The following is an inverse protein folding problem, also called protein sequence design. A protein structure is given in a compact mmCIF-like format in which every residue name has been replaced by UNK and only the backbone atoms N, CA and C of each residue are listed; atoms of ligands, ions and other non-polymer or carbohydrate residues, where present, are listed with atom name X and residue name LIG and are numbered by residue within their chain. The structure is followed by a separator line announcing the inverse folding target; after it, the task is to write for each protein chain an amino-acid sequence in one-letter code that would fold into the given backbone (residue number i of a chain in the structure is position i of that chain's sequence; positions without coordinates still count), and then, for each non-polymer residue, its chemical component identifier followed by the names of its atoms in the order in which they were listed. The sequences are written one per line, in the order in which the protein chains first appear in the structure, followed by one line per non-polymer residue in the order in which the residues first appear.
data_IF_403716440653
#
_entry.id   IF_403716440653
#
_cell.length_a   1.000
_cell.length_b   1.000
_cell.length_c   1.000
_cell.angle_alpha   90.00
_cell.angle_beta   90.00
_cell.angle_gamma   90.00
#
_symmetry.space_group_name_H-M   'P 1'
#
loop_
_entity.id
_entity.type
_entity.pdbx_description
1 polymer ?
#
# COMPACT_ATOMS: atom_id res chain seq x y z
N UNK A 1 1.37 7.02 -20.48
CA UNK A 1 2.10 7.93 -19.59
C UNK A 1 0.60 8.09 -18.26
N UNK A 2 0.97 8.54 -17.16
CA UNK A 2 -0.50 8.74 -16.51
C UNK A 2 -0.95 9.89 -16.70
N UNK A 3 -1.98 9.84 -16.72
CA UNK A 3 -3.54 10.99 -16.87
C UNK A 3 -2.90 12.26 -15.93
N UNK A 4 -2.49 13.14 -17.23
CA UNK A 4 -2.48 14.77 -16.08
C UNK A 4 -3.66 15.63 -16.29
N UNK A 5 -3.77 16.23 -14.39
CA UNK A 5 -4.97 16.27 -15.02
C UNK A 5 -5.24 17.67 -15.97
N UNK A 6 -6.65 17.94 -16.30
CA UNK A 6 -7.38 19.21 -17.14
C UNK A 6 -7.16 20.12 -16.93
N UNK A 7 -7.17 20.17 -15.35
CA UNK A 7 -7.03 21.68 -14.99
C UNK A 7 -5.80 21.53 -13.64
N UNK A 8 -5.55 22.97 -13.23
CA UNK A 8 -4.72 23.04 -11.79
C UNK A 8 -5.55 22.70 -10.42
N UNK A 9 -4.95 21.59 -10.45
CA UNK A 9 -5.66 20.77 -8.68
C UNK A 9 -4.98 22.31 -7.71
N UNK A 10 -5.73 22.98 -7.26
CA UNK A 10 -5.48 23.81 -5.79
C UNK A 10 -5.38 23.43 -4.76
N UNK A 11 -4.00 22.57 -4.68
CA UNK A 11 -3.49 21.99 -3.74
C UNK A 11 -2.78 22.63 -2.66
N UNK A 12 -2.82 24.19 -1.98
CA UNK A 12 -2.44 25.10 -1.51
C UNK A 12 -0.79 24.45 -0.77
N UNK A 13 -0.32 25.15 -0.05
CA UNK A 13 0.65 25.09 0.37
C UNK A 13 1.18 23.84 1.26
N UNK A 14 1.80 22.80 0.67
CA UNK A 14 2.00 21.65 1.70
C UNK A 14 3.54 21.65 2.31
N UNK A 15 3.00 21.46 3.47
CA UNK A 15 4.70 21.68 4.07
C UNK A 15 5.28 20.53 4.14
N UNK A 16 6.50 20.43 4.08
CA UNK A 16 7.95 19.37 4.57
C UNK A 16 7.47 18.91 5.63
N UNK A 17 7.25 17.42 6.14
CA UNK A 17 7.08 17.01 7.49
C UNK A 17 8.22 16.96 8.08
N UNK A 18 9.49 16.67 7.93
CA UNK A 18 10.74 16.39 8.27
C UNK A 18 11.32 18.10 8.78
N UNK A 19 11.06 18.75 7.51
CA UNK A 19 11.55 20.67 7.42
C UNK A 19 11.16 20.78 8.85
N UNK A 20 9.42 20.73 8.84
CA UNK A 20 8.77 21.33 10.09
C UNK A 20 8.95 20.75 10.97
N UNK A 21 9.39 18.93 11.48
CA UNK A 21 10.27 18.98 12.79
C UNK A 21 11.16 19.18 12.99
N UNK A 22 11.85 19.30 12.14
CA UNK A 22 13.46 19.91 12.23
C UNK A 22 13.39 21.49 12.92
N UNK A 23 12.48 22.75 12.16
CA UNK A 23 12.49 23.76 12.62
C UNK A 23 11.69 24.18 13.39
N UNK A 24 10.37 23.40 13.79
CA UNK A 24 9.30 24.11 14.62
C UNK A 24 9.26 22.36 15.18
N UNK A 25 9.50 21.99 16.38
CA UNK A 25 10.00 20.85 16.61
C UNK A 25 8.01 20.43 17.39
N UNK A 26 7.45 21.28 18.05
CA UNK A 26 6.71 21.64 19.11
C UNK A 26 5.15 21.96 18.09
N UNK A 27 5.40 22.47 16.78
CA UNK A 27 4.19 22.74 16.45
C UNK A 27 3.55 22.66 15.49
N UNK A 28 2.24 21.87 15.61
CA UNK A 28 1.61 21.09 14.38
C UNK A 28 0.84 22.23 13.68
N UNK A 29 0.76 22.19 12.20
CA UNK A 29 -0.18 22.88 11.42
C UNK A 29 -1.04 22.69 11.64
N UNK A 30 -2.50 23.72 11.50
CA UNK A 30 -3.72 23.15 11.75
C UNK A 30 -4.48 21.78 10.54
N UNK A 31 -3.43 22.48 9.48
CA UNK A 31 -4.16 21.44 8.15
C UNK A 31 -3.53 19.68 8.44
N UNK A 32 -3.01 19.47 9.32
CA UNK A 32 -2.37 18.05 9.93
C UNK A 32 -3.29 17.63 11.18
N UNK A 33 -3.75 18.48 11.81
CA UNK A 33 -4.57 18.07 13.23
C UNK A 33 -5.75 17.49 12.10
N UNK A 34 -6.10 16.16 12.94
CA UNK A 34 -7.22 15.36 12.74
C UNK A 34 -8.79 16.02 13.44
N UNK A 35 -9.49 15.74 12.44
CA UNK A 35 -11.23 15.64 13.61
C UNK A 35 -11.52 14.83 14.58
N UNK A 36 -12.14 15.45 15.53
CA UNK A 36 -12.19 14.69 16.99
C UNK A 36 -12.30 13.15 16.15
N UNK A 37 -12.94 12.82 15.39
CA UNK A 37 -13.78 11.61 14.85
C UNK A 37 -12.19 10.59 14.52
N UNK A 38 -11.58 11.04 13.47
CA UNK A 38 -10.54 10.66 12.90
C UNK A 38 -9.20 10.54 13.45
N UNK A 39 -9.29 11.23 14.89
CA UNK A 39 -8.04 11.37 15.73
C UNK A 39 -7.23 9.37 16.10
N UNK A 40 -5.97 9.18 15.81
CA UNK A 40 -5.81 8.17 16.08
C UNK A 40 -5.90 7.78 17.72
N UNK A 41 -7.05 7.09 18.05
CA UNK A 41 -7.54 6.46 19.68
C UNK A 41 -5.84 5.57 20.05
N UNK A 42 -5.64 6.25 21.03
CA UNK A 42 -4.44 5.53 21.72
C UNK A 42 -4.80 3.90 21.65
N UNK A 43 -3.90 3.13 21.19
CA UNK A 43 -4.33 1.71 21.63
C UNK A 43 -4.82 1.37 22.58
N UNK A 44 -5.28 0.78 22.69
CA UNK A 44 -6.15 0.09 24.04
C UNK A 44 -5.01 -1.19 23.96
N UNK A 45 -4.09 -1.47 25.39
CA UNK A 45 -3.70 -2.86 25.02
C UNK A 45 -4.63 -3.98 24.72
N UNK A 46 -4.68 -4.08 23.47
CA UNK A 46 -5.32 -5.65 24.07
C UNK A 46 -4.67 -6.80 23.78
N UNK A 47 -5.03 -7.64 24.82
CA UNK A 47 -4.90 -8.64 25.44
C UNK A 47 -4.93 -9.69 24.39
N UNK A 48 -3.80 -9.87 23.68
CA UNK A 48 -2.58 -11.02 23.47
C UNK A 48 -3.59 -11.67 22.44
N UNK A 49 -4.81 -11.88 21.55
CA UNK A 49 -5.38 -12.70 20.47
C UNK A 49 -5.58 -11.99 19.02
N UNK A 50 -4.69 -10.92 18.86
CA UNK A 50 -5.24 -10.50 17.25
C UNK A 50 -3.77 -9.59 16.62
N UNK A 51 -2.62 -10.55 16.50
CA UNK A 51 -2.26 -10.71 15.68
C UNK A 51 -2.23 -11.12 14.10
N UNK A 52 -1.81 -10.54 13.03
CA UNK A 52 -2.14 -10.86 11.71
C UNK A 52 -1.66 -12.32 11.75
N UNK A 53 -2.01 -12.85 10.68
CA UNK A 53 -1.32 -14.69 10.78
C UNK A 53 0.11 -14.15 10.02
N UNK A 54 0.71 -15.49 10.32
CA UNK A 54 2.11 -15.18 10.25
C UNK A 54 2.13 -16.69 8.82
N UNK A 55 2.62 -16.37 7.83
CA UNK A 55 2.93 -17.73 6.46
C UNK A 55 4.09 -18.15 6.34
N UNK A 56 4.53 -18.95 6.00
CA UNK A 56 5.89 -19.39 5.96
C UNK A 56 5.93 -19.94 4.59
N UNK A 57 6.40 -19.15 3.74
CA UNK A 57 6.65 -19.34 2.20
C UNK A 57 7.66 -20.35 2.02
N UNK A 58 8.27 -21.15 2.46
CA UNK A 58 9.19 -22.21 2.56
C UNK A 58 8.14 -23.07 2.50
N UNK A 59 7.39 -23.31 3.18
CA UNK A 59 6.40 -24.67 3.14
C UNK A 59 5.57 -24.52 2.07
N UNK A 60 4.82 -23.23 1.84
CA UNK A 60 3.86 -23.38 0.44
C UNK A 60 4.83 -23.88 -0.40
N UNK A 61 6.19 -23.37 -0.87
CA UNK A 61 6.83 -23.95 -1.89
C UNK A 61 7.29 -25.53 -2.09
N UNK A 62 6.99 -26.13 -0.53
CA UNK A 62 7.24 -27.23 -0.71
C UNK A 62 5.97 -28.11 -0.80
N UNK A 63 4.23 -27.01 -1.20
CA UNK A 63 3.19 -27.89 -1.35
C UNK A 63 2.75 -28.33 -0.11
N UNK A 64 3.00 -27.60 1.36
CA UNK A 64 2.42 -27.92 2.26
C UNK A 64 0.88 -27.60 2.37
N UNK A 65 -0.06 -28.07 2.71
CA UNK A 65 -1.70 -28.03 2.42
C UNK A 65 -1.97 -27.09 3.60
N UNK A 66 -1.57 -27.23 4.91
CA UNK A 66 -1.83 -26.80 6.30
C UNK A 66 -1.62 -25.36 5.87
N UNK A 67 -0.37 -24.92 5.72
CA UNK A 67 0.15 -23.63 5.24
C UNK A 67 -0.81 -22.80 4.12
N UNK A 68 -1.53 -23.51 2.96
CA UNK A 68 -2.13 -23.05 1.84
C UNK A 68 -3.54 -22.84 2.51
N UNK A 69 -4.19 -23.58 3.49
CA UNK A 69 -4.90 -23.32 3.93
C UNK A 69 -4.93 -21.99 5.19
N UNK A 70 -4.01 -21.90 5.99
CA UNK A 70 -3.67 -20.79 6.48
C UNK A 70 -3.42 -19.52 5.81
N UNK A 71 -3.23 -19.30 4.88
CA UNK A 71 -3.10 -18.66 3.77
C UNK A 71 -4.16 -18.48 3.42
N UNK A 72 -4.89 -18.98 2.64
CA UNK A 72 -6.53 -18.53 2.40
C UNK A 72 -7.45 -18.13 3.55
N UNK A 73 -7.36 -18.87 4.93
CA UNK A 73 -7.75 -17.84 6.26
C UNK A 73 -7.31 -16.58 6.20
N UNK A 74 -6.25 -16.49 6.35
CA UNK A 74 -5.99 -15.13 6.70
C UNK A 74 -6.02 -14.19 5.24
N UNK A 75 -5.90 -14.42 3.77
CA UNK A 75 -7.21 -13.76 2.69
C UNK A 75 -8.26 -13.64 2.92
N UNK A 76 -8.92 -14.64 3.73
CA UNK A 76 -10.87 -14.57 3.90
C UNK A 76 -11.02 -13.83 4.93
N UNK A 77 -10.76 -13.67 6.20
CA UNK A 77 -10.85 -13.39 7.55
C UNK A 77 -9.95 -11.96 7.62
N UNK A 78 -8.82 -11.58 7.29
CA UNK A 78 -7.66 -10.87 7.78
C UNK A 78 -7.68 -10.07 6.35
N UNK A 79 -7.28 -10.29 5.24
CA UNK A 79 -6.92 -9.37 4.26
C UNK A 79 -5.30 -9.12 4.37
N UNK A 80 -4.90 -9.55 5.59
CA UNK A 80 -3.72 -9.15 5.44
C UNK A 80 -2.74 -10.45 6.22
N UNK A 81 -1.38 -10.55 6.68
CA UNK A 81 -0.64 -11.32 7.06
C UNK A 81 0.96 -11.17 7.02
N UNK A 82 1.49 -11.47 7.70
CA UNK A 82 3.52 -11.54 7.42
C UNK A 82 3.50 -12.52 6.67
N UNK A 83 4.78 -12.27 5.93
CA UNK A 83 5.36 -13.41 5.35
C UNK A 83 6.75 -13.74 5.88
N UNK A 84 6.82 -15.30 6.51
CA UNK A 84 8.46 -15.51 6.62
C UNK A 84 8.98 -16.33 5.87
N UNK A 85 11.01 -16.78 5.65
CA UNK A 85 11.07 -17.59 4.94
C UNK A 85 10.91 -16.87 3.59
N UNK A 86 10.36 -16.49 3.02
CA UNK A 86 9.87 -15.37 1.88
C UNK A 86 11.03 -15.68 0.60
N UNK A 87 12.80 -15.84 0.79
CA UNK A 87 13.78 -16.28 -0.57
C UNK A 87 14.62 -14.93 -0.84
N UNK A 88 13.64 -13.35 -0.30
CA UNK A 88 14.92 -12.54 -0.28
C UNK A 88 15.61 -12.13 0.38
N UNK A 89 16.86 -11.89 0.05
CA UNK A 89 18.10 -12.06 0.72
C UNK A 89 17.90 -10.66 1.96
N UNK A 90 18.83 -11.05 2.97
CA UNK A 90 18.58 -10.03 3.94
C UNK A 90 18.84 -8.72 3.69
N UNK A 91 20.33 -8.62 3.32
CA UNK A 91 20.80 -7.70 2.84
C UNK A 91 20.90 -6.96 1.72
N UNK A 92 19.91 -7.69 0.47
CA UNK A 92 19.12 -6.86 0.27
C UNK A 92 17.72 -5.96 0.60
N UNK A 93 17.07 -6.43 1.61
CA UNK A 93 16.49 -5.78 2.53
C UNK A 93 16.85 -4.20 3.33
N UNK A 94 18.21 -4.70 3.95
CA UNK A 94 18.80 -3.46 4.21
C UNK A 94 19.42 -2.70 4.10
N UNK A 95 19.92 -3.05 2.44
CA UNK A 95 20.22 -1.78 1.60
C UNK A 95 19.48 -0.71 1.25
N UNK A 96 18.36 -1.68 0.79
CA UNK A 96 17.55 -0.87 -0.25
C UNK A 96 16.65 -0.08 1.54
N UNK A 97 16.81 -0.31 2.76
CA UNK A 97 16.30 0.48 3.54
C UNK A 97 16.96 1.48 3.45
N UNK A 98 18.19 1.67 3.52
CA UNK A 98 19.63 2.24 4.07
C UNK A 98 19.59 3.57 2.62
N UNK A 99 19.44 3.13 1.01
CA UNK A 99 18.90 3.71 0.06
C UNK A 99 17.85 4.98 0.10
N UNK A 100 16.89 4.14 0.65
CA UNK A 100 15.42 5.18 1.16
C UNK A 100 15.93 6.26 2.20
N UNK A 101 16.66 5.51 3.05
CA UNK A 101 17.41 6.70 4.33
C UNK A 101 17.71 7.55 4.38
N UNK A 102 19.15 7.27 3.78
CA UNK A 102 19.62 8.19 2.72
C UNK A 102 19.25 9.07 1.90
N UNK A 103 18.12 8.71 1.08
CA UNK A 103 17.74 9.71 0.43
C UNK A 103 16.62 10.93 1.17
N UNK A 104 16.28 10.36 2.03
CA UNK A 104 15.18 10.78 2.76
C UNK A 104 16.32 12.14 3.43
N UNK A 105 17.12 11.38 3.81
CA UNK A 105 18.46 12.66 4.59
C UNK A 105 18.99 13.47 3.88
N UNK A 106 19.28 13.56 2.58
CA UNK A 106 19.37 15.02 1.60
C UNK A 106 18.70 16.02 1.77
N UNK A 107 19.77 17.09 1.63
CA UNK A 107 18.64 18.33 1.78
C UNK A 107 17.29 18.55 0.93
N UNK A 108 16.74 19.50 1.75
CA UNK A 108 15.29 19.41 0.94
C UNK A 108 15.87 20.00 -0.40
N UNK A 109 16.58 20.94 -0.86
CA UNK A 109 16.80 21.01 -2.07
C UNK A 109 17.00 20.02 -3.38
N UNK A 110 18.15 19.24 -2.64
CA UNK A 110 18.28 17.68 -3.41
C UNK A 110 17.14 17.28 -3.52
N UNK A 111 15.79 16.90 -2.86
CA UNK A 111 14.92 16.18 -2.40
C UNK A 111 13.75 16.49 -3.72
N UNK A 112 13.98 18.11 -3.59
CA UNK A 112 12.84 18.92 -4.51
C UNK A 112 12.76 18.79 -5.81
N UNK A 113 14.14 18.43 -6.08
CA UNK A 113 14.42 18.28 -7.63
C UNK A 113 13.62 16.59 -8.68
N UNK A 114 12.73 16.03 -7.22
CA UNK A 114 12.03 14.71 -7.92
C UNK A 114 10.83 15.42 -6.93
N UNK A 115 10.12 16.57 -6.87
CA UNK A 115 9.17 17.18 -6.23
C UNK A 115 7.56 16.24 -7.31
N UNK A 116 7.03 15.74 -6.50
CA UNK A 116 5.75 15.00 -7.29
C UNK A 116 4.68 16.22 -7.33
N UNK A 117 3.61 16.08 -8.58
CA UNK A 117 3.24 17.05 -9.18
C UNK A 117 1.76 16.73 -8.63
N UNK A 118 1.31 17.76 -8.53
CA UNK A 118 -0.19 17.51 -8.00
C UNK A 118 -1.08 16.77 -9.19
N UNK A 119 -2.13 16.00 -8.79
CA UNK A 119 -2.37 14.81 -9.31
C UNK A 119 -1.97 13.54 -9.97
N UNK A 120 -0.64 13.33 -9.79
CA UNK A 120 0.38 12.16 -9.82
C UNK A 120 0.53 11.81 -8.60
N UNK A 121 1.56 10.85 -8.67
CA UNK A 121 1.86 10.06 -7.50
C UNK A 121 3.25 9.58 -7.51
N UNK A 122 4.08 9.99 -8.58
CA UNK A 122 5.43 9.62 -8.49
C UNK A 122 6.32 11.08 -7.92
N UNK A 123 7.66 10.91 -7.31
CA UNK A 123 8.43 11.79 -6.91
C UNK A 123 8.53 11.98 -5.86
N UNK A 124 8.72 12.78 -5.06
CA UNK A 124 8.99 13.89 -3.85
C UNK A 124 7.87 14.35 -3.14
N UNK A 125 7.11 13.78 -1.93
CA UNK A 125 6.46 14.76 -1.78
C UNK A 125 5.22 14.44 -1.17
N UNK A 126 4.03 15.00 -0.86
CA UNK A 126 2.64 15.12 -0.84
C UNK A 126 1.59 14.44 -2.02
N UNK A 127 1.19 12.59 -1.72
CA UNK A 127 0.32 12.31 -2.51
C UNK A 127 -0.90 11.86 -2.34
N UNK A 128 -1.91 12.22 -3.14
CA UNK A 128 -3.51 12.09 -2.97
C UNK A 128 -3.75 13.70 -2.15
N UNK A 129 -3.11 14.96 -2.15
CA UNK A 129 -3.83 16.16 -1.89
C UNK A 129 -4.73 16.75 -3.53
N UNK A 130 -5.92 17.15 -2.85
CA UNK A 130 -6.87 17.52 -3.98
C UNK A 130 -7.40 18.96 -3.53
N UNK A 131 -6.89 20.17 -2.47
CA UNK A 131 -7.67 20.80 -2.07
C UNK A 131 -6.62 21.77 -0.77
N UNK A 132 -6.83 22.90 -0.83
CA UNK A 132 -6.57 24.08 0.06
C UNK A 132 -6.87 23.86 1.64
N UNK A 133 -8.38 23.13 1.84
CA UNK A 133 -9.06 22.50 3.20
C UNK A 133 -8.55 21.50 3.72
N UNK A 134 -8.05 20.61 2.43
CA UNK A 134 -7.75 18.91 2.95
C UNK A 134 -6.63 18.97 4.40
N UNK A 135 -7.22 18.32 5.13
CA UNK A 135 -5.97 17.34 6.39
C UNK A 135 -5.00 16.92 5.64
N UNK A 136 -3.82 17.05 5.84
CA UNK A 136 -2.55 16.50 5.49
C UNK A 136 -1.63 15.15 6.00
N UNK A 137 -1.37 14.33 5.60
CA UNK A 137 -0.75 13.03 6.22
C UNK A 137 0.82 13.83 7.03
N UNK A 138 1.03 13.56 8.49
CA UNK A 138 2.57 13.47 8.84
C UNK A 138 3.57 12.77 8.22
N UNK A 139 3.31 12.31 7.09
CA UNK A 139 5.25 11.76 6.42
C UNK A 139 5.22 12.66 5.00
N UNK A 140 6.17 12.26 4.59
CA UNK A 140 6.87 12.21 3.18
C UNK A 140 6.29 11.30 2.82
N UNK A 141 6.65 11.51 0.97
CA UNK A 141 6.47 9.85 0.28
C UNK A 141 7.82 10.05 -0.42
N UNK A 142 8.19 9.11 -1.03
CA UNK A 142 8.95 8.92 -2.53
C UNK A 142 8.25 8.07 -3.05
N UNK A 143 8.34 7.86 -4.58
CA UNK A 143 7.19 6.94 -5.31
C UNK A 143 7.86 6.95 -6.54
N UNK A 144 8.19 5.50 -7.09
CA UNK A 144 8.31 5.83 -8.37
C UNK A 144 7.66 4.69 -9.48
N UNK A 145 7.39 4.23 -10.63
CA UNK A 145 6.73 3.37 -11.24
C UNK A 145 8.23 2.60 -11.97
N UNK A 146 8.14 1.36 -11.73
CA UNK A 146 9.05 0.59 -12.08
C UNK A 146 9.04 -0.65 -13.33
N UNK A 147 7.58 -1.25 -13.38
CA UNK A 147 7.56 -1.99 -14.43
C UNK A 147 6.19 -1.65 -14.79
N UNK A 148 5.86 -1.71 -16.01
CA UNK A 148 6.48 -1.81 -17.11
C UNK A 148 7.34 -0.92 -17.13
N UNK A 149 8.19 -0.55 -18.31
CA UNK A 149 9.52 0.01 -18.52
C UNK A 149 8.64 1.72 -19.11
N UNK A 150 8.05 1.63 -19.20
CA UNK A 150 6.96 2.77 -19.72
C UNK A 150 6.76 3.81 -18.85
N UNK A 151 5.79 3.10 -17.22
CA UNK A 151 6.12 3.81 -16.18
C UNK A 151 7.39 4.00 -16.04
N UNK A 152 8.61 3.85 -16.26
CA UNK A 152 9.74 4.47 -15.60
C UNK A 152 10.15 5.81 -15.50
N UNK A 153 9.97 6.63 -15.18
CA UNK A 153 9.94 8.13 -15.73
C UNK A 153 11.22 8.65 -14.92
N UNK A 154 12.45 8.45 -16.18
CA UNK A 154 13.47 8.80 -15.76
C UNK A 154 13.97 10.26 -15.15
N UNK A 155 12.92 11.43 -14.84
CA UNK A 155 13.09 12.60 -14.17
C UNK A 155 12.91 11.97 -12.87
N UNK A 156 12.05 11.28 -12.21
CA UNK A 156 12.21 10.94 -10.70
C UNK A 156 12.96 10.23 -10.22
N UNK A 157 13.88 9.27 -11.10
CA UNK A 157 14.91 8.23 -10.83
C UNK A 157 15.97 9.20 -9.99
N UNK A 158 16.42 9.11 -8.69
CA UNK A 158 17.12 10.22 -8.30
C UNK A 158 19.03 9.42 -8.55
N UNK A 159 19.74 10.24 -8.53
CA UNK A 159 21.37 9.66 -8.64
C UNK A 159 21.87 9.95 -7.57
N UNK A 160 21.61 10.39 -6.86
CA UNK A 160 21.83 10.41 -5.23
C UNK A 160 21.09 9.66 -4.32
N UNK A 161 21.06 8.89 -3.41
CA UNK A 161 22.06 8.04 -2.92
C UNK A 161 22.85 7.38 -4.30
N UNK A 162 24.23 7.06 -4.42
CA UNK A 162 25.12 6.19 -5.38
C UNK A 162 23.85 4.85 -4.98
N UNK A 163 24.21 3.96 -6.44
CA UNK A 163 23.46 2.76 -6.60
C UNK A 163 21.96 2.88 -6.49
N UNK A 164 21.15 3.73 -6.05
CA UNK A 164 19.91 3.85 -5.71
C UNK A 164 18.72 2.77 -7.05
N UNK A 165 19.27 3.12 -8.06
CA UNK A 165 18.37 2.61 -9.16
C UNK A 165 18.41 1.17 -9.42
N UNK A 166 20.24 0.82 -9.07
CA UNK A 166 20.23 -0.67 -9.08
C UNK A 166 19.91 -1.19 -7.97
N UNK A 167 19.70 -0.79 -6.14
CA UNK A 167 19.06 -1.91 -5.59
C UNK A 167 17.51 -1.39 -6.12
N UNK A 168 17.28 -0.41 -6.41
CA UNK A 168 15.71 -0.35 -6.44
C UNK A 168 15.15 -1.60 -7.49
N UNK A 169 15.73 -1.68 -8.57
CA UNK A 169 15.50 -2.52 -10.13
C UNK A 169 15.66 -3.91 -9.20
N UNK A 170 17.02 -4.50 -8.02
CA UNK A 170 16.71 -5.40 -7.86
C UNK A 170 16.17 -6.17 -6.42
N UNK A 171 16.11 -4.79 -5.94
CA UNK A 171 14.54 -5.12 -5.14
C UNK A 171 13.08 -5.42 -5.93
N UNK A 172 12.97 -4.93 -6.34
CA UNK A 172 12.00 -5.04 -6.90
C UNK A 172 11.70 -6.31 -7.92
N UNK A 173 12.44 -6.98 -8.96
CA UNK A 173 12.66 -7.97 -9.46
C UNK A 173 12.36 -9.40 -8.35
N UNK A 174 12.97 -8.89 -7.18
CA UNK A 174 12.72 -10.39 -6.20
C UNK A 174 11.44 -10.10 -5.10
N UNK A 175 10.90 -9.23 -4.92
CA UNK A 175 9.28 -8.85 -4.70
C UNK A 175 8.61 -9.23 -5.50
N UNK A 176 8.94 -8.89 -7.06
CA UNK A 176 7.85 -9.47 -7.98
C UNK A 176 7.70 -10.63 -7.80
N UNK A 177 8.84 -11.52 -7.59
CA UNK A 177 9.25 -13.17 -7.81
C UNK A 177 8.39 -13.46 -6.37
N UNK A 178 8.13 -13.00 -5.35
CA UNK A 178 7.49 -13.09 -4.17
C UNK A 178 5.91 -13.12 -4.89
N UNK A 179 5.67 -12.30 -5.14
CA UNK A 179 3.89 -11.65 -5.74
C UNK A 179 3.68 -13.12 -6.52
N UNK A 180 4.26 -13.34 -7.42
CA UNK A 180 3.80 -14.06 -8.03
C UNK A 180 3.90 -16.10 -7.45
N UNK A 181 5.03 -15.99 -6.64
CA UNK A 181 4.53 -16.99 -5.64
C UNK A 181 3.81 -17.15 -4.90
N UNK A 182 3.05 -15.98 -3.72
CA UNK A 182 1.97 -15.62 -3.00
C UNK A 182 0.71 -16.21 -3.56
N UNK A 183 0.29 -15.42 -5.44
CA UNK A 183 -0.52 -15.48 -6.34
C UNK A 183 -0.63 -16.95 -6.55
N UNK A 184 0.47 -17.61 -7.04
CA UNK A 184 0.21 -19.41 -7.17
C UNK A 184 -0.36 -20.20 -6.07
N UNK A 185 -0.10 -19.60 -4.84
CA UNK A 185 -0.89 -20.46 -3.52
C UNK A 185 -2.04 -19.75 -3.19
N UNK A 186 -2.10 -18.22 -3.54
CA UNK A 186 -3.64 -17.76 -3.59
C UNK A 186 -4.89 -18.74 -4.83
N UNK A 187 -4.55 -19.10 -5.44
CA UNK A 187 -5.25 -19.63 -6.57
C UNK A 187 -5.13 -20.88 -6.25
N UNK A 188 -4.56 -21.27 -6.07
CA UNK A 188 -4.45 -22.80 -5.36
C UNK A 188 -5.43 -23.17 -4.06
N UNK A 189 -5.08 -22.22 -2.77
CA UNK A 189 -6.17 -21.84 -1.83
C UNK A 189 -7.82 -21.29 -2.24
N UNK A 190 -8.29 -20.99 -3.60
CA UNK A 190 -9.20 -20.83 -3.85
C UNK A 190 -9.73 -21.80 -4.74
N UNK A 191 -8.95 -22.85 -5.26
CA UNK A 191 -9.32 -24.54 -5.80
C UNK A 191 -9.18 -23.67 -7.25
N UNK A 192 -8.49 -23.06 -7.55
CA UNK A 192 -8.30 -22.52 -9.38
C UNK A 192 -6.58 -23.18 -9.50
N UNK A 193 -6.87 -23.12 -10.73
CA UNK A 193 -5.46 -23.02 -11.88
C UNK A 193 -4.09 -22.59 -10.89
N UNK A 194 -3.12 -23.13 -10.57
CA UNK A 194 -1.93 -22.07 -9.92
C UNK A 194 -1.67 -20.97 -10.85
N UNK A 195 -1.44 -20.80 -12.12
CA UNK A 195 -0.99 -19.96 -12.98
C UNK A 195 -2.39 -19.06 -13.52
N UNK A 196 -3.41 -18.72 -12.79
CA UNK A 196 -4.62 -18.48 -13.54
C UNK A 196 -4.42 -16.79 -12.85
N UNK A 197 -3.79 -16.25 -12.20
CA UNK A 197 -3.49 -14.91 -11.87
C UNK A 197 -2.64 -14.15 -12.78
N UNK A 198 -1.61 -15.27 -12.63
CA UNK A 198 -0.80 -14.44 -13.67
C UNK A 198 -0.56 -14.28 -15.05
N UNK A 199 -1.46 -15.50 -15.70
CA UNK A 199 -2.20 -15.33 -16.93
C UNK A 199 -3.22 -14.51 -17.11
N UNK A 200 -4.25 -14.10 -15.96
CA UNK A 200 -5.01 -12.73 -16.43
C UNK A 200 -4.76 -11.10 -15.64
N UNK A 201 -3.50 -11.18 -15.11
CA UNK A 201 -3.04 -9.97 -14.59
C UNK A 201 -2.25 -9.71 -15.87
N UNK A 202 -1.46 -10.58 -17.09
CA UNK A 202 -0.64 -9.91 -18.05
C UNK A 202 0.41 -9.34 -17.65
N UNK A 203 1.27 -8.55 -18.10
CA UNK A 203 1.84 -7.72 -17.92
C UNK A 203 2.07 -6.64 -16.67
N UNK A 204 2.37 -7.48 -15.81
CA UNK A 204 2.03 -6.42 -14.72
C UNK A 204 3.14 -5.52 -14.02
N UNK A 205 1.82 -4.21 -13.00
CA UNK A 205 2.69 -3.03 -12.77
C UNK A 205 2.72 -3.39 -11.79
N UNK A 206 4.02 -2.28 -11.80
CA UNK A 206 5.15 -2.14 -10.51
C UNK A 206 5.27 -0.83 -9.98
N UNK A 207 5.06 -0.29 -8.83
CA UNK A 207 5.28 0.55 -8.09
C UNK A 207 6.02 0.53 -6.80
N UNK A 208 6.74 1.81 -6.27
CA UNK A 208 7.71 1.34 -5.05
C UNK A 208 7.32 2.91 -4.89
N UNK A 209 6.59 2.55 -3.48
CA UNK A 209 6.05 3.60 -2.05
C UNK A 209 7.60 3.86 -1.40
N UNK A 210 8.11 4.81 -1.14
CA UNK A 210 8.41 4.80 0.27
C UNK A 210 8.12 6.13 1.03
N UNK A 211 7.86 5.49 2.67
CA UNK A 211 7.26 6.51 3.80
C UNK A 211 8.52 6.71 4.56
N UNK A 212 8.48 8.02 4.90
CA UNK A 212 9.09 8.53 6.06
C UNK A 212 8.09 9.27 7.13
N UNK A 213 8.09 8.87 8.37
CA UNK A 213 7.26 9.59 9.34
C UNK A 213 8.23 10.21 10.34
N UNK A 214 8.64 10.96 10.57
CA UNK A 214 9.33 11.94 11.42
C UNK A 214 8.17 12.14 12.54
N UNK A 215 9.12 11.62 13.85
CA UNK A 215 8.59 11.88 15.13
C UNK A 215 7.26 12.83 15.34
N UNK A 216 6.33 12.91 16.02
CA UNK A 216 5.40 14.05 16.27
C UNK A 216 4.88 14.44 17.91
N UNK A 217 4.85 15.68 18.07
CA UNK A 217 5.12 16.36 19.43
C UNK A 217 3.52 15.57 20.11
N UNK A 218 2.71 15.54 19.15
CA UNK A 218 1.37 15.25 19.32
C UNK A 218 0.51 14.35 18.63
N UNK A 219 1.13 12.75 18.36
CA UNK A 219 0.68 11.45 17.52
C UNK A 219 -0.61 11.47 17.87
N UNK A 220 -0.94 11.88 19.31
CA UNK A 220 -3.02 11.60 19.13
C UNK A 220 -3.61 12.50 18.27
N UNK A 221 -3.19 13.00 17.57
CA UNK A 221 -3.93 14.21 16.62
C UNK A 221 -3.40 14.49 15.21
N UNK A 222 -2.67 13.76 14.92
CA UNK A 222 -2.41 13.51 13.32
C UNK A 222 -2.39 12.19 13.39
N UNK A 223 -2.55 11.61 11.96
CA UNK A 223 -2.08 10.55 10.96
C UNK A 223 -0.86 10.32 10.19
N UNK A 224 -0.05 9.47 10.24
CA UNK A 224 0.95 9.02 9.37
C UNK A 224 0.37 8.83 7.93
N UNK A 225 -0.13 8.02 7.84
CA UNK A 225 -0.85 8.05 6.60
C UNK A 225 -2.42 7.84 6.74
N UNK A 226 -3.13 8.53 6.12
CA UNK A 226 -5.17 8.50 6.07
C UNK A 226 -5.34 6.95 5.92
N UNK A 227 -6.54 6.45 6.56
CA UNK A 227 -7.23 5.59 6.39
C UNK A 227 -7.48 5.09 5.14
N UNK A 228 -7.13 3.76 4.44
CA UNK A 228 -7.16 3.39 2.89
C UNK A 228 -7.35 2.04 2.73
N UNK A 229 -8.00 1.23 1.48
CA UNK A 229 -7.77 -0.10 1.02
C UNK A 229 -7.04 0.55 -0.10
N UNK A 230 -5.62 -0.53 -0.31
CA UNK A 230 -4.98 -0.73 -1.72
C UNK A 230 -5.63 -0.89 -2.98
N UNK A 231 -5.90 -0.42 -4.04
CA UNK A 231 -5.96 -0.46 -5.05
C UNK A 231 -5.51 -1.63 -6.07
N UNK A 232 -4.37 -2.25 -5.77
CA UNK A 232 -3.43 -3.25 -6.45
C UNK A 232 -3.72 -4.83 -5.89
N UNK A 233 -3.43 -5.40 -6.71
CA UNK A 233 -3.88 -6.85 -6.41
C UNK A 233 -3.26 -7.41 -5.16
N UNK A 234 -2.08 -7.51 -5.15
CA UNK A 234 -0.86 -7.79 -3.77
C UNK A 234 -0.15 -6.08 -3.50
N UNK A 235 -0.08 -5.94 -2.17
CA UNK A 235 0.95 -5.11 -1.56
C UNK A 235 1.81 -5.46 -0.52
N UNK A 236 3.36 -5.57 -0.60
CA UNK A 236 4.01 -6.00 0.11
C UNK A 236 4.93 -4.83 0.63
N UNK A 237 4.59 -4.60 2.02
CA UNK A 237 5.34 -3.64 2.89
C UNK A 237 6.02 -4.58 3.89
N UNK A 238 7.78 -3.33 3.36
CA UNK A 238 8.81 -3.38 4.70
C UNK A 238 8.80 -2.75 5.46
N UNK A 239 8.93 -2.93 7.08
CA UNK A 239 8.89 -2.25 7.79
C UNK A 239 10.38 -1.59 8.17
N UNK A 240 10.64 -0.79 8.52
CA UNK A 240 12.31 -0.75 8.47
C UNK A 240 12.68 -0.89 9.92
N UNK A 241 14.26 -1.39 9.86
CA UNK A 241 14.38 -2.21 10.98
C UNK A 241 14.58 -1.01 12.40
N UNK A 242 13.56 -1.81 13.61
CA UNK A 242 14.05 -0.47 14.83
C UNK A 242 12.99 0.33 14.69
N UNK A 243 11.98 0.37 13.75
CA UNK A 243 10.78 1.27 13.77
C UNK A 243 10.05 0.71 14.92
N UNK A 244 9.23 2.09 15.25
CA UNK A 244 7.65 1.76 16.27
C UNK A 244 6.53 1.07 15.53
N UNK A 245 5.74 0.87 16.29
CA UNK A 245 4.72 -0.28 15.96
C UNK A 245 3.55 1.28 14.88
N UNK A 246 3.52 1.08 14.09
CA UNK A 246 2.83 2.38 13.23
C UNK A 246 1.83 1.82 11.99
N UNK A 247 1.19 0.73 11.63
CA UNK A 247 0.37 0.05 10.93
C UNK A 247 -0.47 -0.14 11.68
N UNK A 248 -1.57 -0.19 11.24
CA UNK A 248 -2.99 -0.42 12.45
C UNK A 248 -3.88 -0.66 10.76
N UNK A 249 -4.29 -1.91 10.92
CA UNK A 249 -5.63 -2.38 9.91
C UNK A 249 -6.65 -2.18 10.57
N UNK A 250 -7.86 -2.17 9.88
CA UNK A 250 -9.28 -1.91 10.47
C UNK A 250 -9.57 -3.60 10.64
N UNK A 251 -9.96 -4.13 11.90
CA UNK A 251 -10.80 -5.44 11.87
C UNK A 251 -12.44 -5.72 12.75
N UNK A 252 -12.81 -6.03 12.58
CA UNK A 252 -14.35 -5.73 13.40
C UNK A 252 -14.71 -4.92 13.66
N UNK A 253 -14.02 -3.38 12.96
CA UNK A 253 -14.69 -2.52 13.39
C UNK A 253 -13.22 -1.21 14.49
N UNK A 254 -12.54 -2.30 14.54
CA UNK A 254 -11.60 -1.62 15.54
C UNK A 254 -10.52 -1.44 14.51
N UNK A 255 -9.25 -0.47 15.21
CA UNK A 255 -7.90 -0.52 14.65
C UNK A 255 -7.24 -1.26 15.56
N UNK A 256 -6.86 -2.32 15.05
CA UNK A 256 -5.60 -3.27 15.14
C UNK A 256 -4.52 -3.05 15.08
N UNK A 257 -3.20 -3.36 16.02
CA UNK A 257 -2.01 -2.99 15.45
C UNK A 257 -0.86 -3.92 15.13
N UNK A 258 -0.11 -4.04 14.26
CA UNK A 258 0.47 -4.94 13.30
C UNK A 258 1.80 -4.87 13.57
N UNK A 259 2.03 -5.87 14.80
CA UNK A 259 3.26 -6.11 15.42
C UNK A 259 4.47 -6.42 14.47
N UNK A 260 5.59 -5.72 13.88
CA UNK A 260 6.76 -6.35 13.29
C UNK A 260 7.18 -7.68 13.62
N UNK A 261 7.15 -8.41 12.68
CA UNK A 261 8.01 -9.78 13.01
C UNK A 261 9.23 -9.82 11.93
N UNK A 262 10.48 -9.52 13.17
CA UNK A 262 11.80 -9.46 12.26
C UNK A 262 12.18 -10.29 11.31
N UNK A 263 12.84 -9.42 10.67
CA UNK A 263 12.86 -9.37 8.90
C UNK A 263 11.60 -10.09 8.02
N UNK A 264 10.74 -10.23 8.67
CA UNK A 264 9.15 -10.52 7.92
C UNK A 264 8.94 -9.28 7.09
N UNK A 265 7.90 -9.84 6.07
CA UNK A 265 7.55 -8.26 4.88
C UNK A 265 5.79 -8.79 5.22
N UNK A 266 5.16 -7.81 5.36
CA UNK A 266 3.29 -7.68 5.41
C UNK A 266 2.90 -7.46 4.58
N UNK A 267 1.92 -8.49 3.58
CA UNK A 267 1.45 -8.52 2.97
C UNK A 267 -0.15 -8.07 2.82
N UNK A 268 -0.60 -7.58 1.88
CA UNK A 268 -2.22 -6.92 1.79
C UNK A 268 -2.80 -7.56 0.65
N UNK A 269 -4.11 -8.26 0.61
CA UNK A 269 -5.23 -8.28 -0.17
C UNK A 269 -5.55 -6.89 -0.65
N UNK A 270 -5.81 -6.98 -2.17
CA UNK A 270 -6.27 -4.98 -2.31
C UNK A 270 -7.34 -5.12 -3.35
N UNK A 271 -8.13 -4.36 -3.70
CA UNK A 271 -9.30 -4.17 -4.46
C UNK A 271 -9.69 -5.32 -4.94
N UNK A 272 -8.39 -4.84 -6.04
CA UNK A 272 -8.39 -5.93 -7.26
C UNK A 272 -8.30 -7.60 -7.01
N UNK A 273 -8.32 -8.26 -5.86
CA UNK A 273 -8.73 -9.24 -5.34
C UNK A 273 -9.51 -9.65 -5.20
N UNK A 274 -10.30 -8.23 -4.29
CA UNK A 274 -11.49 -8.64 -3.55
C UNK A 274 -12.28 -8.15 -4.92
N UNK A 275 -12.64 -7.71 -5.68
CA UNK A 275 -13.43 -7.48 -7.28
C UNK A 275 -13.26 -9.01 -7.84
N UNK A 276 -12.27 -9.50 -8.02
CA UNK A 276 -12.06 -10.86 -9.27
C UNK A 276 -12.52 -12.29 -8.11
N UNK A 277 -12.70 -11.90 -6.61
CA UNK A 277 -12.92 -13.15 -6.15
C UNK A 277 -14.63 -12.89 -5.48
N UNK A 278 -15.39 -12.07 -5.82
CA UNK A 278 -16.55 -11.23 -5.91
C UNK A 278 -16.51 -11.17 -3.98
N UNK A 279 -15.74 -10.31 -3.62
CA UNK A 279 -15.40 -10.02 -2.08
C UNK A 279 -15.28 -11.63 -1.13
N UNK A 280 -14.76 -12.40 -1.57
CA UNK A 280 -14.11 -13.72 -1.13
C UNK A 280 -13.25 -13.41 -0.29
N UNK A 281 -11.88 -13.08 -0.89
CA UNK A 281 -11.00 -12.47 -0.22
C UNK A 281 -11.39 -10.94 0.30
N UNK A 282 -10.48 -10.10 0.92
CA UNK A 282 -10.72 -8.90 1.76
C UNK A 282 -9.87 -8.35 1.52
N UNK A 283 -10.06 -7.18 0.62
CA UNK A 283 -9.45 -5.55 0.82
C UNK A 283 -9.35 -4.99 2.00
N UNK A 284 -8.43 -4.47 3.22
CA UNK A 284 -8.97 -4.07 4.35
C UNK A 284 -8.48 -2.82 4.52
N UNK A 285 -9.26 -1.94 5.25
CA UNK A 285 -9.17 -0.81 5.15
C UNK A 285 -7.74 -0.78 6.42
N UNK A 286 -6.85 0.49 6.02
CA UNK A 286 -5.46 0.35 7.08
C UNK A 286 -4.87 2.15 6.98
N UNK A 287 -4.51 2.21 7.74
CA UNK A 287 -3.83 3.46 8.30
C UNK A 287 -2.79 3.07 8.73
N UNK A 288 -1.60 4.55 8.65
CA UNK A 288 -0.28 4.72 9.80
C UNK A 288 -0.60 5.70 10.40
N UNK A 289 0.04 5.26 11.93
CA UNK A 289 -0.02 6.50 12.94
C UNK A 289 1.60 6.36 13.37
N UNK A 290 1.77 7.54 13.92
CA UNK A 290 2.82 8.53 14.01
C UNK A 290 3.49 8.32 15.74
N UNK A 291 4.86 8.07 15.85
CA UNK A 291 5.20 7.85 17.50
C UNK A 291 6.21 9.64 17.86
N UNK A 292 5.99 9.55 18.84
CA UNK A 292 6.82 10.44 19.37
C UNK A 292 7.95 11.22 19.55
N UNK A 293 8.21 10.01 20.19
CA UNK A 293 9.63 10.02 19.87
C UNK A 293 10.54 8.87 18.42
N UNK A 294 9.96 8.57 17.99
CA UNK A 294 11.10 7.78 16.62
C UNK A 294 10.55 7.92 15.25
N UNK A 295 11.11 8.17 14.56
CA UNK A 295 10.95 7.87 13.12
C UNK A 295 10.54 6.68 12.93
N UNK A 296 9.84 6.72 11.46
CA UNK A 296 9.61 5.21 10.97
C UNK A 296 9.93 5.62 9.41
N UNK A 297 10.16 4.49 9.18
CA UNK A 297 10.22 4.29 7.27
C UNK A 297 9.88 2.87 7.55
N UNK A 298 9.09 3.09 6.01
CA UNK A 298 8.26 2.03 5.01
C UNK A 298 8.77 2.16 3.50
N UNK A 299 8.84 0.72 2.95
CA UNK A 299 9.10 0.50 1.71
C UNK A 299 7.91 -0.35 1.49
N UNK A 300 7.06 0.46 0.57
CA UNK A 300 5.80 -0.22 -0.32
C UNK A 300 5.59 -0.77 -1.67
N UNK A 301 6.05 -2.36 -1.50
CA UNK A 301 5.73 -2.39 -3.72
C UNK A 301 4.18 -3.14 -3.55
N UNK A 302 3.78 -2.26 -4.95
CA UNK A 302 2.42 -2.51 -5.03
C UNK A 302 2.74 -3.11 -6.50
N UNK A 303 1.54 -4.37 -6.58
CA UNK A 303 1.88 -5.31 -7.93
C UNK A 303 0.46 -6.00 -8.07
N UNK A 304 0.11 -5.04 -9.49
CA UNK A 304 -0.99 -4.80 -10.40
C UNK A 304 -1.15 -5.20 -11.41
N UNK A 305 -2.14 -6.06 -12.03
CA UNK A 305 -2.14 -5.83 -13.39
C UNK A 305 -1.88 -5.22 -14.26
N UNK A 306 -2.24 -5.50 -15.53
CA UNK A 306 -1.55 -4.88 -16.60
C UNK A 306 -2.47 -3.62 -16.74
N UNK A 307 -2.54 -2.50 -16.96
CA UNK A 307 -3.79 -1.30 -17.41
C UNK A 307 -4.83 -1.36 -18.48
N UNK A 308 -4.37 -2.00 -19.27
CA UNK A 308 -5.04 -3.00 -20.65
C UNK A 308 -6.11 -3.97 -19.93
N UNK A 309 -6.04 -4.48 -19.19
CA UNK A 309 -6.91 -5.44 -18.71
C UNK A 309 -8.28 -5.23 -18.29
N UNK A 310 -9.33 -5.68 -18.54
CA UNK A 310 -10.45 -5.73 -17.90
C UNK A 310 -10.78 -6.94 -16.33
N UNK A 311 -11.02 -6.05 -15.48
CA UNK A 311 -11.31 -6.83 -14.30
C UNK A 311 -12.76 -7.38 -13.92
N UNK A 312 -13.41 -8.35 -13.47
CA UNK A 312 -14.34 -8.47 -12.77
C UNK A 312 -14.79 -9.66 -11.85
N UNK A 313 -15.49 -9.84 -11.47
CA UNK A 313 -15.69 -10.56 -10.77
C UNK A 313 -15.75 -12.37 -11.43
N UNK A 314 -15.21 -13.14 -11.17
CA UNK A 314 -14.65 -14.77 -11.70
C UNK A 314 -16.01 -15.27 -11.37
N UNK A 315 -16.39 -16.43 -13.02
CA UNK A 315 -17.78 -16.70 -12.55
C UNK A 315 -17.34 -17.68 -11.85
N UNK A 316 -16.61 -18.21 -11.03
CA UNK A 316 -16.32 -19.26 -9.83
C UNK A 316 -16.64 -18.88 -9.09
N UNK A 317 -16.88 -17.57 -8.53
CA UNK A 317 -17.32 -17.03 -7.12
C UNK A 317 -18.71 -16.31 -7.68
N UNK A 318 -19.64 -16.22 -8.44
CA UNK A 318 -20.70 -15.80 -8.85
C UNK A 318 -22.09 -16.73 -8.79
N UNK A 319 -22.73 -16.95 -7.94
CA UNK A 319 -23.84 -18.09 -8.19
C UNK A 319 -25.26 -17.30 -7.69
N UNK A 320 -26.13 -18.40 -7.76
CA UNK A 320 -27.39 -17.93 -7.11
C UNK A 320 -27.29 -17.62 -5.57
N UNK A 321 -26.47 -18.10 -4.73
CA UNK A 321 -26.49 -17.82 -3.28
C UNK A 321 -25.34 -16.77 -2.96
N UNK A 322 -24.15 -16.35 -3.98
CA UNK A 322 -23.36 -15.46 -3.76
C UNK A 322 -23.64 -14.42 -5.21
N UNK A 323 -24.23 -13.47 -5.61
CA UNK A 323 -24.73 -12.93 -6.73
C UNK A 323 -23.44 -11.98 -6.45
N UNK A 324 -23.19 -11.36 -7.87
CA UNK A 324 -22.70 -10.53 -8.65
C UNK A 324 -22.40 -9.44 -7.53
N UNK A 325 -21.30 -8.83 -7.16
CA UNK A 325 -21.38 -7.97 -6.36
C UNK A 325 -20.85 -6.36 -6.87
N UNK A 326 -19.59 -6.65 -7.91
CA UNK A 326 -18.64 -6.02 -8.37
C UNK A 326 -18.99 -5.76 -9.79
N UNK A 327 -19.21 -4.24 -10.94
CA UNK A 327 -18.84 -4.29 -12.53
C UNK A 327 -17.67 -4.77 -12.96
N UNK A 328 -17.60 -4.95 -13.97
CA UNK A 328 -16.38 -5.07 -14.80
C UNK A 328 -15.77 -3.37 -15.09
N UNK A 329 -14.85 -3.27 -15.34
CA UNK A 329 -13.71 -2.21 -15.56
C UNK A 329 -12.46 -2.70 -16.28
N UNK A 330 -12.24 -1.73 -16.76
CA UNK A 330 -10.66 -1.38 -17.10
C UNK A 330 -9.77 -1.24 -16.41
N UNK A 331 -8.52 -1.99 -16.10
CA UNK A 331 -7.67 -1.41 -14.64
C UNK A 331 -7.03 -0.02 -14.55
N UNK A 332 -6.87 0.26 -15.67
CA UNK A 332 -5.99 1.30 -16.17
C UNK A 332 -7.01 2.88 -15.77
N UNK A 333 -8.80 2.61 -15.91
CA UNK A 333 -9.27 3.37 -15.67
C UNK A 333 -9.14 3.55 -14.15
N UNK A 334 -9.66 2.41 -13.59
CA UNK A 334 -9.59 2.20 -11.93
C UNK A 334 -8.47 2.67 -11.33
N UNK A 335 -6.70 2.70 -12.40
CA UNK A 335 -5.86 2.81 -11.50
C UNK A 335 -5.87 4.46 -11.68
N UNK A 336 -6.17 5.42 -12.68
CA UNK A 336 -6.90 6.62 -12.96
C UNK A 336 -7.51 7.04 -11.81
N UNK A 337 -8.58 6.49 -11.89
CA UNK A 337 -9.34 6.99 -10.39
C UNK A 337 -8.90 6.82 -9.24
N UNK A 338 -8.39 5.92 -9.16
CA UNK A 338 -7.50 5.91 -7.70
C UNK A 338 -6.30 6.47 -7.56
N UNK A 339 -5.55 6.81 -8.10
CA UNK A 339 -4.21 8.28 -8.03
C UNK A 339 -4.98 9.49 -8.22
N UNK A 340 -6.32 9.58 -8.46
CA UNK A 340 -6.35 11.20 -8.73
C UNK A 340 -8.19 11.73 -7.68
N UNK A 341 -7.89 10.01 -6.72
CA UNK A 341 -8.77 10.61 -5.60
C UNK A 341 -8.03 10.66 -4.28
N UNK A 342 -8.93 11.37 -2.95
CA UNK A 342 -8.23 11.46 -1.77
C UNK A 342 -8.33 10.10 -1.05
N UNK A 343 -7.46 9.76 -0.29
CA UNK A 343 -7.52 8.28 0.07
C UNK A 343 -8.64 8.63 1.31
N UNK A 344 -9.45 7.96 1.33
CA UNK A 344 -10.97 8.29 2.66
C UNK A 344 -11.75 6.57 2.48
N UNK A 345 -10.95 5.59 3.13
CA UNK A 345 -10.94 4.40 3.58
C UNK A 345 -11.43 3.52 2.25
N UNK A 346 -12.50 3.15 2.18
CA UNK A 346 -12.89 2.27 0.98
C UNK A 346 -13.55 2.60 -0.17
N UNK A 347 -13.51 3.80 -0.15
CA UNK A 347 -14.48 5.02 -1.03
C UNK A 347 -14.01 4.79 -2.41
N UNK A 348 -12.88 4.37 -2.57
CA UNK A 348 -12.32 3.95 -4.29
C UNK A 348 -13.22 2.68 -5.03
N UNK A 349 -12.91 1.57 -3.92
CA UNK A 349 -13.67 0.64 -4.22
C UNK A 349 -14.84 0.72 -4.49
N UNK A 350 -16.34 1.59 -4.27
CA UNK A 350 -17.33 2.18 -5.14
C UNK A 350 -17.05 2.33 -6.55
N UNK A 351 -16.51 2.53 -7.23
CA UNK A 351 -15.88 2.46 -8.80
C UNK A 351 -16.43 1.10 -9.27
N UNK A 352 -16.18 -0.08 -8.14
CA UNK A 352 -16.22 -1.12 -8.69
C UNK A 352 -17.54 -1.58 -8.62
N UNK A 353 -18.55 -1.38 -7.19
CA UNK A 353 -19.40 -1.86 -7.16
C UNK A 353 -21.01 -1.73 -7.72
N UNK A 354 -21.46 -2.50 -7.90
CA UNK A 354 -23.09 -2.87 -8.64
C UNK A 354 -24.12 -1.89 -7.03
N UNK A 355 -24.58 -1.00 -8.12
CA UNK A 355 -25.25 0.02 -7.37
C UNK A 355 -26.62 -0.79 -7.58
N UNK A 356 -27.02 -1.34 -6.40
CA UNK A 356 -28.90 -2.15 -5.94
C UNK A 356 -29.59 -1.22 -7.15
N UNK A 357 -29.67 -1.35 -8.24
CA UNK A 357 -31.13 -0.68 -9.05
C UNK A 357 -32.26 -1.84 -8.40
N UNK A 358 -33.40 -0.77 -7.77
CA UNK A 358 -34.83 -1.40 -7.45
C UNK A 358 -35.37 -2.33 -8.39
N UNK A 359 -34.75 -2.57 -9.46
CA UNK A 359 -35.52 -3.15 -10.32
C UNK A 359 -34.43 -4.18 -11.67
N UNK A 360 -33.82 -4.95 -11.42
CA UNK A 360 -33.45 -5.83 -11.91
C UNK A 360 -33.40 -7.08 -10.86
N UNK A 361 -34.36 -8.25 -11.29
CA UNK A 361 -34.55 -9.61 -10.79
C UNK A 361 -35.17 -9.98 -12.45
#
# INVERSE_FOLDING_TARGET
MAPVPISPIKVGHIDDVQELRKFKPNIIPERFIRDIQERPTPATPLISSSDIPTIDLSKLLKGNKDEILQLTTACEEWGFFQVINHGIALNLLENIEGQAMEFFRLPLEEKQKYAMVPGTVQGYGQAFVFSEHQKLDWCNMFALGVIPDFLRNPLFWPKKPANFSNTVEIYSKEVRKLCKNLLKYIALGLGLKEDLFEEAFGVAVQAIRMNYYPPCSRPDLVLGLSPHSDGSALTVLQQGKGSSVGLQILKDGKWVPVQPIPNALVINIGDTMEVVTNGRYKSVEHRAVTHKHTDRLSIVTFYAPSYDIELGPMPEFVDKNNPCRYRRYNHGEYSKHYVTNKLQGKRTLEFAKIIPTKNSC
#
